data_IF_618100091579
#
_entry.id   IF_618100091579
#
_cell.length_a   1.000
_cell.length_b   1.000
_cell.length_c   1.000
_cell.angle_alpha   90.00
_cell.angle_beta   90.00
_cell.angle_gamma   90.00
#
_symmetry.space_group_name_H-M   'P 1'
#
loop_
_entity.id
_entity.type
_entity.pdbx_description
1 polymer ?
#
# COMPACT_ATOMS: atom_id res chain seq x y z
N UNK A 1 -9.18 -58.57 -22.07
CA UNK A 1 -8.70 -58.22 -20.86
C UNK A 1 -8.36 -56.51 -21.20
N UNK A 2 -9.52 -56.06 -20.54
CA UNK A 2 -9.33 -54.37 -20.78
C UNK A 2 -10.11 -54.10 -19.25
N UNK A 3 -10.69 -54.71 -18.41
CA UNK A 3 -11.24 -54.73 -17.26
C UNK A 3 -10.20 -54.32 -15.91
N UNK A 4 -9.33 -54.64 -15.95
CA UNK A 4 -8.17 -54.11 -14.42
C UNK A 4 -7.56 -52.89 -14.54
N UNK A 5 -7.44 -51.95 -15.39
CA UNK A 5 -7.15 -50.99 -15.42
C UNK A 5 -7.69 -49.57 -14.19
N UNK A 6 -9.14 -50.38 -14.42
CA UNK A 6 -10.12 -49.04 -13.64
C UNK A 6 -10.41 -49.15 -12.23
N UNK A 7 -9.45 -49.91 -11.75
CA UNK A 7 -9.97 -50.40 -10.19
C UNK A 7 -8.16 -49.73 -9.56
N UNK A 8 -7.54 -49.34 -10.34
CA UNK A 8 -6.25 -48.89 -9.72
C UNK A 8 -6.66 -47.54 -10.16
N UNK A 9 -6.93 -46.42 -10.71
CA UNK A 9 -7.00 -45.15 -10.84
C UNK A 9 -8.03 -44.88 -9.49
N UNK A 10 -8.85 -45.49 -9.03
CA UNK A 10 -9.63 -44.97 -7.82
C UNK A 10 -8.84 -45.64 -6.28
N UNK A 11 -7.87 -46.29 -6.58
CA UNK A 11 -7.20 -46.36 -5.07
C UNK A 11 -5.77 -45.92 -5.16
N UNK A 12 -5.74 -44.41 -5.86
CA UNK A 12 -4.53 -44.21 -5.95
C UNK A 12 -5.23 -42.82 -5.57
N UNK A 13 -6.55 -42.34 -5.62
CA UNK A 13 -7.40 -41.15 -5.31
C UNK A 13 -7.69 -41.50 -3.67
N UNK A 14 -7.10 -42.38 -3.35
CA UNK A 14 -8.05 -42.24 -2.08
C UNK A 14 -6.68 -42.01 -1.18
N UNK A 15 -5.44 -42.51 -1.47
CA UNK A 15 -4.09 -42.44 -0.66
C UNK A 15 -3.33 -41.57 -0.79
N UNK A 16 -4.00 -40.55 -1.68
CA UNK A 16 -3.00 -38.60 -1.59
C UNK A 16 -3.74 -38.04 -0.56
N UNK A 17 -5.39 -38.53 -0.18
CA UNK A 17 -5.63 -38.09 1.18
C UNK A 17 -5.49 -38.20 2.45
N UNK A 18 -4.27 -39.67 2.36
CA UNK A 18 -4.79 -40.20 4.17
C UNK A 18 -2.81 -40.34 4.38
N UNK A 19 -1.95 -39.99 3.72
CA UNK A 19 -0.82 -39.76 3.99
C UNK A 19 0.23 -38.36 3.57
N UNK A 20 0.37 -37.75 5.23
CA UNK A 20 0.83 -38.13 5.97
C UNK A 20 1.50 -36.80 7.00
N UNK A 21 1.74 -36.63 8.12
CA UNK A 21 2.58 -35.27 8.62
C UNK A 21 2.69 -34.37 7.71
N UNK A 22 2.42 -33.00 7.86
CA UNK A 22 3.01 -32.11 7.57
C UNK A 22 2.91 -31.23 8.89
N UNK A 23 4.14 -30.70 9.46
CA UNK A 23 4.26 -30.19 10.30
C UNK A 23 4.17 -28.34 10.42
N UNK A 24 3.02 -27.88 9.39
CA UNK A 24 2.99 -26.68 8.72
C UNK A 24 1.75 -26.46 9.32
N UNK A 25 1.76 -25.98 10.67
CA UNK A 25 0.57 -25.48 11.45
C UNK A 25 0.43 -24.11 10.62
N UNK A 26 0.37 -23.70 9.24
CA UNK A 26 0.19 -22.10 8.13
C UNK A 26 -1.05 -22.10 8.31
N UNK A 27 -1.95 -20.96 9.02
CA UNK A 27 -3.00 -20.58 8.77
C UNK A 27 -2.96 -20.31 7.55
N UNK A 28 -3.90 -20.50 6.37
CA UNK A 28 -3.81 -19.85 4.71
C UNK A 28 -3.86 -18.24 5.28
N UNK A 29 -3.18 -17.59 4.08
CA UNK A 29 -2.90 -15.97 4.13
C UNK A 29 -3.94 -15.48 3.94
N UNK A 30 -4.13 -14.62 5.74
CA UNK A 30 -5.19 -13.91 5.61
C UNK A 30 -5.50 -12.70 4.77
N UNK A 31 -6.29 -12.95 3.96
CA UNK A 31 -6.78 -11.83 2.60
C UNK A 31 -6.85 -10.51 3.02
N UNK A 32 -6.59 -9.18 3.47
CA UNK A 32 -7.05 -8.21 3.80
C UNK A 32 -8.09 -7.55 2.90
N UNK A 33 -8.31 -7.04 2.88
CA UNK A 33 -9.33 -5.66 2.46
C UNK A 33 -9.31 -4.20 2.92
N UNK A 34 -8.86 -3.54 1.71
CA UNK A 34 -8.78 -2.20 2.36
C UNK A 34 -10.49 -1.91 3.40
N UNK A 35 -10.39 -0.95 4.27
CA UNK A 35 -11.44 -0.21 4.88
C UNK A 35 -12.06 1.30 3.62
N UNK A 36 -13.94 0.76 3.15
CA UNK A 36 -14.33 1.61 2.37
C UNK A 36 -13.65 2.78 2.28
N UNK A 37 -13.23 4.11 3.34
CA UNK A 37 -12.78 5.44 3.49
C UNK A 37 -11.69 5.13 2.32
N UNK A 38 -10.88 4.09 1.85
CA UNK A 38 -9.70 4.50 0.78
C UNK A 38 -10.53 4.62 -0.46
N UNK A 39 -11.92 4.10 -1.05
CA UNK A 39 -12.02 4.33 -2.22
C UNK A 39 -12.98 5.77 -1.71
N UNK A 40 -12.88 6.32 -1.12
CA UNK A 40 -13.32 7.91 -0.87
C UNK A 40 -11.91 8.85 -1.43
N UNK A 41 -12.19 10.02 -2.17
CA UNK A 41 -11.28 11.10 -2.52
C UNK A 41 -11.13 11.74 -0.89
N UNK A 42 -9.75 10.78 -0.51
CA UNK A 42 -8.75 12.14 0.66
C UNK A 42 -8.19 13.31 0.14
N UNK A 43 -8.39 14.50 0.80
CA UNK A 43 -7.20 15.68 0.60
C UNK A 43 -7.21 16.13 2.12
N UNK A 44 -5.72 16.37 1.66
CA UNK A 44 -5.28 16.67 3.10
C UNK A 44 -4.79 18.60 3.35
N UNK A 45 -4.82 19.26 4.40
CA UNK A 45 -4.44 20.19 4.44
C UNK A 45 -3.35 21.33 4.91
N UNK A 46 -2.57 19.78 4.73
CA UNK A 46 -0.91 20.14 5.00
C UNK A 46 0.08 18.91 4.86
N UNK A 47 1.00 18.93 4.46
CA UNK A 47 2.14 17.79 4.37
C UNK A 47 3.15 17.94 5.32
N UNK A 48 3.21 17.09 6.76
CA UNK A 48 4.17 16.90 7.77
C UNK A 48 5.40 16.40 7.29
N UNK A 49 7.00 17.00 7.30
CA UNK A 49 8.03 16.59 6.55
C UNK A 49 8.45 16.02 8.15
N UNK A 50 9.18 15.10 8.28
CA UNK A 50 10.51 15.09 9.23
C UNK A 50 11.65 15.22 8.50
N UNK A 51 12.94 16.18 9.01
CA UNK A 51 14.16 16.58 7.78
C UNK A 51 15.13 15.94 8.35
N UNK A 52 14.74 14.46 9.60
CA UNK A 52 16.04 13.93 9.89
C UNK A 52 16.83 14.26 11.11
N UNK A 53 18.01 14.28 11.28
CA UNK A 53 19.17 14.22 12.68
C UNK A 53 19.02 15.27 13.09
N UNK A 54 17.73 16.91 12.98
CA UNK A 54 18.19 17.82 13.31
C UNK A 54 16.77 17.83 14.36
N UNK A 55 15.55 16.86 13.75
CA UNK A 55 14.69 16.95 14.96
C UNK A 55 13.65 18.00 14.68
N UNK A 56 13.84 18.37 13.20
CA UNK A 56 12.74 19.59 12.96
C UNK A 56 11.35 18.59 12.18
N UNK A 57 10.59 19.28 12.60
CA UNK A 57 9.25 18.73 11.99
C UNK A 57 8.85 20.44 11.05
N UNK A 58 8.55 20.11 9.99
CA UNK A 58 7.97 21.51 9.16
C UNK A 58 6.67 20.90 8.21
N UNK A 59 5.93 21.77 8.75
CA UNK A 59 4.60 21.75 7.76
C UNK A 59 4.32 22.61 6.71
N UNK A 60 4.14 21.75 5.52
CA UNK A 60 3.76 22.79 4.43
C UNK A 60 2.38 22.72 3.81
N UNK A 61 1.39 23.81 4.35
CA UNK A 61 0.21 23.93 4.31
C UNK A 61 -0.27 23.83 2.95
N UNK A 62 -1.45 22.92 2.30
CA UNK A 62 -1.99 23.36 1.09
C UNK A 62 -2.78 24.61 0.73
N UNK A 63 -2.95 24.96 -0.39
CA UNK A 63 -3.44 26.29 -0.63
C UNK A 63 -4.96 25.72 -1.23
N UNK A 64 -4.91 24.53 -1.79
CA UNK A 64 -6.16 23.90 -2.38
C UNK A 64 -6.45 22.45 -1.65
N UNK A 65 -7.27 21.72 -1.95
CA UNK A 65 -7.72 20.64 -1.71
C UNK A 65 -7.10 19.36 -3.08
N UNK A 66 -6.70 20.36 -3.54
CA UNK A 66 -6.42 19.56 -5.22
C UNK A 66 -4.81 19.52 -5.08
N UNK A 67 -3.87 20.35 -4.13
CA UNK A 67 -2.93 19.78 -3.38
C UNK A 67 -2.29 19.21 -3.15
N UNK A 68 -3.15 18.41 -2.06
CA UNK A 68 -2.64 17.13 -1.46
C UNK A 68 -3.80 16.14 -1.77
N UNK A 69 -3.67 14.78 -2.85
CA UNK A 69 -5.20 14.43 -2.34
C UNK A 69 -5.16 12.69 -2.99
N UNK A 70 -5.66 11.62 -2.93
CA UNK A 70 -5.35 10.48 -2.58
C UNK A 70 -6.58 10.12 -3.07
N UNK A 71 -7.02 8.83 -3.83
CA UNK A 71 -8.23 8.04 -4.38
C UNK A 71 -7.78 6.86 -4.69
N UNK A 72 -8.83 5.58 -4.65
CA UNK A 72 -8.08 4.49 -5.12
C UNK A 72 -9.73 4.02 -5.76
N UNK A 73 -9.24 4.16 -7.03
CA UNK A 73 -10.62 3.85 -8.60
C UNK A 73 -10.71 2.07 -8.18
N UNK A 74 -11.97 2.10 -8.72
CA UNK A 74 -12.75 0.41 -8.60
C UNK A 74 -11.51 -0.61 -9.33
N UNK A 75 -10.74 -0.09 -10.17
CA UNK A 75 -9.87 -1.09 -10.74
C UNK A 75 -8.58 -1.33 -9.71
N UNK A 76 -8.21 -0.95 -8.22
CA UNK A 76 -7.48 -1.20 -7.69
C UNK A 76 -6.43 -0.02 -7.85
N UNK A 77 -6.74 0.93 -8.71
CA UNK A 77 -5.15 1.78 -9.10
C UNK A 77 -5.25 2.87 -7.79
N UNK A 78 -4.37 3.23 -6.94
CA UNK A 78 -4.05 4.42 -6.08
C UNK A 78 -3.33 5.43 -7.13
N UNK A 79 -3.77 6.43 -6.48
CA UNK A 79 -3.65 8.06 -7.14
C UNK A 79 -3.31 9.01 -6.02
N UNK A 80 -2.17 9.04 -6.01
CA UNK A 80 -1.48 10.11 -4.69
C UNK A 80 -1.40 11.22 -5.74
N UNK A 81 -1.27 12.21 -5.29
CA UNK A 81 -1.17 13.51 -5.32
C UNK A 81 -0.32 14.81 -4.14
N UNK A 82 0.92 14.81 -4.64
CA UNK A 82 1.28 15.56 -3.29
C UNK A 82 2.25 17.04 -3.90
N UNK A 83 1.55 17.97 -3.87
CA UNK A 83 1.70 19.22 -4.92
C UNK A 83 2.31 19.17 -6.00
N UNK A 84 3.12 19.39 -6.67
CA UNK A 84 3.36 19.43 -8.09
C UNK A 84 3.80 17.54 -9.03
N UNK A 85 3.69 16.74 -8.22
CA UNK A 85 4.23 15.53 -8.50
C UNK A 85 2.76 14.63 -8.26
N UNK A 86 2.51 13.83 -8.88
CA UNK A 86 1.58 12.61 -8.93
C UNK A 86 1.94 11.30 -9.30
N UNK A 87 1.80 10.47 -8.08
CA UNK A 87 2.01 9.09 -8.20
C UNK A 87 0.71 8.37 -8.49
N UNK A 88 1.15 7.17 -9.15
CA UNK A 88 -0.56 6.75 -9.60
C UNK A 88 0.24 4.80 -9.98
N UNK A 89 -0.49 3.94 -9.70
CA UNK A 89 -0.42 2.36 -9.87
C UNK A 89 -1.24 1.46 -9.49
N UNK A 90 -1.40 0.10 -9.72
CA UNK A 90 -1.97 -0.81 -9.33
C UNK A 90 -1.39 -1.08 -7.50
N UNK A 91 -2.13 -1.39 -6.85
CA UNK A 91 -2.18 -1.96 -5.35
C UNK A 91 -1.58 -3.24 -5.35
N UNK A 92 -0.27 -3.19 -4.74
CA UNK A 92 0.59 -5.04 -4.66
C UNK A 92 0.28 -5.65 -3.84
N UNK A 93 0.40 -4.91 -2.70
CA UNK A 93 0.03 -5.81 -1.13
C UNK A 93 -0.65 -4.67 -0.26
N UNK A 94 -1.62 -5.35 0.38
CA UNK A 94 -2.46 -5.38 1.60
C UNK A 94 -2.15 -5.73 2.57
N UNK A 95 -1.44 -4.76 3.55
CA UNK A 95 -0.55 -5.67 4.88
C UNK A 95 -1.76 -5.91 5.64
N UNK A 96 -2.90 -4.65 5.92
CA UNK A 96 -3.98 -5.04 6.76
C UNK A 96 -5.34 -4.01 6.12
N UNK A 97 -6.29 -3.67 6.81
CA UNK A 97 -7.34 -3.04 6.58
C UNK A 97 -6.79 -1.73 6.23
N UNK A 98 -5.98 -0.97 6.84
CA UNK A 98 -5.25 0.35 6.97
C UNK A 98 -4.07 0.54 6.09
N UNK A 99 -3.61 -0.34 6.09
CA UNK A 99 -2.30 -0.30 5.53
C UNK A 99 -1.74 -1.45 4.36
N UNK A 100 -1.52 -0.74 3.22
CA UNK A 100 -1.36 -0.86 1.61
C UNK A 100 0.05 -0.66 1.05
N UNK A 101 0.20 -1.02 -0.06
CA UNK A 101 1.61 -0.56 -0.92
C UNK A 101 0.78 -0.53 -2.50
N UNK A 102 1.35 0.69 -3.52
CA UNK A 102 1.16 0.29 -5.12
C UNK A 102 2.63 0.84 -5.58
N UNK A 103 2.64 0.10 -6.78
CA UNK A 103 3.83 0.32 -7.50
C UNK A 103 3.74 1.69 -7.99
N UNK A 104 4.43 2.50 -8.09
CA UNK A 104 4.14 4.08 -9.04
C UNK A 104 5.02 3.64 -10.65
N UNK A 105 3.69 3.74 -11.26
CA UNK A 105 3.86 3.12 -12.91
C UNK A 105 5.50 4.10 -13.37
N UNK A 106 5.68 5.29 -12.83
CA UNK A 106 6.73 6.21 -13.50
C UNK A 106 7.27 6.22 -12.89
N UNK A 107 8.17 5.97 -11.78
CA UNK A 107 9.37 5.18 -10.90
C UNK A 107 9.62 4.27 -10.98
N UNK A 108 8.78 3.28 -10.57
CA UNK A 108 8.98 1.69 -10.29
C UNK A 108 8.44 1.27 -8.61
N UNK A 109 9.11 2.61 -8.09
CA UNK A 109 9.23 2.78 -6.72
C UNK A 109 7.74 2.30 -6.36
N UNK A 110 7.67 1.54 -4.81
CA UNK A 110 6.60 0.96 -3.80
C UNK A 110 6.31 2.51 -3.34
N UNK A 111 5.09 2.67 -3.02
CA UNK A 111 4.54 3.84 -2.26
C UNK A 111 3.75 3.06 -0.95
N UNK A 112 4.22 3.51 -0.22
CA UNK A 112 3.52 2.59 1.06
C UNK A 112 2.23 3.56 2.20
N UNK A 113 1.36 3.40 1.94
CA UNK A 113 0.20 4.10 3.05
C UNK A 113 -0.41 3.15 3.98
N UNK A 114 -0.49 4.19 5.06
CA UNK A 114 -1.30 3.82 6.56
C UNK A 114 -1.81 4.53 6.48
N UNK A 115 -3.72 4.71 6.95
CA UNK A 115 -4.78 5.22 7.65
C UNK A 115 -3.84 5.32 8.79
N UNK A 116 -3.88 6.70 10.07
CA UNK A 116 -3.86 7.16 10.77
C UNK A 116 -4.47 7.93 11.63
N UNK A 117 -4.90 8.00 12.74
CA UNK A 117 -5.85 9.55 13.50
C UNK A 117 -5.69 10.49 13.33
N UNK A 118 -4.54 11.12 12.17
CA UNK A 118 -4.26 12.40 12.34
C UNK A 118 -4.42 12.55 10.83
N UNK A 119 -4.32 11.46 9.73
CA UNK A 119 -4.07 11.50 8.50
C UNK A 119 -4.00 10.16 7.55
N UNK A 120 -3.09 10.41 6.47
CA UNK A 120 -2.16 9.19 6.05
C UNK A 120 -0.40 9.59 5.56
N UNK A 121 -0.14 8.62 6.54
CA UNK A 121 1.50 8.08 6.78
C UNK A 121 1.98 7.68 5.31
N UNK A 122 2.80 8.01 4.73
CA UNK A 122 2.90 7.75 3.23
C UNK A 122 4.43 7.90 3.01
N UNK A 123 4.66 6.52 2.82
CA UNK A 123 6.42 6.38 2.49
C UNK A 123 6.90 5.56 0.96
N UNK A 124 8.10 5.76 0.86
CA UNK A 124 8.13 6.01 -0.63
C UNK A 124 8.53 7.47 -1.35
N UNK A 125 8.22 7.96 -0.59
CA UNK A 125 8.41 9.31 -1.58
C UNK A 125 9.71 10.29 -1.05
N UNK A 126 10.54 10.77 -1.35
CA UNK A 126 11.54 11.15 -1.88
C UNK A 126 11.86 12.66 -1.58
N UNK A 127 11.20 13.24 -2.57
CA UNK A 127 11.09 14.57 -2.59
C UNK A 127 9.68 15.11 -2.70
N UNK A 128 9.75 16.19 -1.90
CA UNK A 128 7.90 17.07 -2.09
C UNK A 128 9.20 18.23 -2.94
N UNK A 129 7.79 18.55 -3.48
CA UNK A 129 7.93 19.57 -4.68
C UNK A 129 6.71 20.56 -4.38
N UNK A 130 6.73 21.81 -4.04
CA UNK A 130 6.00 23.01 -4.46
C UNK A 130 6.57 23.97 -5.30
N UNK A 131 5.58 24.84 -6.12
CA UNK A 131 5.85 25.44 -6.68
C UNK A 131 7.07 26.69 -6.36
N UNK A 132 6.76 26.66 -4.56
CA UNK A 132 8.15 27.85 -4.00
C UNK A 132 9.38 26.83 -3.68
N UNK A 133 9.23 25.89 -3.32
CA UNK A 133 10.52 25.38 -2.26
C UNK A 133 10.25 23.63 -2.58
N UNK A 134 11.65 23.06 -2.89
CA UNK A 134 11.96 21.33 -2.78
C UNK A 134 12.27 20.92 -1.41
N UNK A 135 11.93 19.86 -1.46
CA UNK A 135 12.56 19.20 0.21
C UNK A 135 13.41 18.18 -0.35
N UNK A 136 13.85 17.72 0.08
CA UNK A 136 14.62 16.37 -0.37
C UNK A 136 14.64 15.32 1.06
N UNK A 137 14.11 14.40 0.59
CA UNK A 137 13.55 13.53 2.12
C UNK A 137 15.26 12.54 1.80
N UNK A 138 15.75 12.34 3.23
CA UNK A 138 16.70 11.63 3.39
C UNK A 138 16.47 10.18 3.24
N UNK A 139 16.94 9.04 3.19
CA UNK A 139 16.37 7.44 3.05
C UNK A 139 16.17 7.35 4.05
N UNK A 140 16.23 8.38 5.09
CA UNK A 140 16.12 7.32 6.65
C UNK A 140 14.25 7.52 6.31
N UNK A 141 14.29 6.47 7.09
CA UNK A 141 13.04 5.23 7.76
C UNK A 141 11.73 6.01 8.01
N UNK A 142 11.44 7.77 7.75
CA UNK A 142 10.45 8.17 8.38
C UNK A 142 9.43 8.81 7.06
N UNK A 143 8.42 8.30 6.94
CA UNK A 143 7.42 8.41 6.10
C UNK A 143 7.00 9.90 6.59
N UNK A 144 6.31 10.32 5.29
CA UNK A 144 5.93 11.99 5.57
C UNK A 144 4.19 11.59 5.93
N UNK A 145 3.86 12.95 6.84
CA UNK A 145 2.40 12.38 7.25
C UNK A 145 1.49 13.33 6.35
N UNK A 146 0.58 12.93 6.09
CA UNK A 146 -0.59 13.90 4.96
C UNK A 146 -2.06 14.00 5.64
N UNK A 147 -2.09 15.20 6.45
CA UNK A 147 -3.75 15.42 7.52
C UNK A 147 -4.42 16.64 7.41
N UNK A 148 -5.49 15.99 7.76
CA UNK A 148 -6.57 17.20 7.81
C UNK A 148 -6.41 17.89 9.18
N UNK A 149 -6.45 19.53 9.30
CA UNK A 149 -6.88 20.29 10.58
C UNK A 149 -7.50 19.38 11.73
#
# INVERSE_FOLDING_TARGET
MKKLIFILISMLLITACSSGDNRDNTEPPKEYKLEPEFYNKFSATYVSLNLGSSGGITNVNTSTESDVNMIISSDNIATLKIFDDTYSGPINNIYNNKTFSFKDNKTGKNINIQSSMKGRTVGGVYIVKNNKQSWNLCDCSWPIEIARN
#
